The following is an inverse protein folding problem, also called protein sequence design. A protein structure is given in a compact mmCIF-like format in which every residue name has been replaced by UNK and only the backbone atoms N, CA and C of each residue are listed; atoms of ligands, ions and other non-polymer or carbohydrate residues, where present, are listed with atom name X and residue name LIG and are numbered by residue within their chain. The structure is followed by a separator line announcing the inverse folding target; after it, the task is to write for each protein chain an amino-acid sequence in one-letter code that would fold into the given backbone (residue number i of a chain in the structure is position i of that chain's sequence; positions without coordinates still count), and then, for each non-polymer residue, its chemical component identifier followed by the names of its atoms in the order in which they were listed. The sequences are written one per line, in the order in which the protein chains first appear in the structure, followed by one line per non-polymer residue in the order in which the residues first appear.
data_IF_604393052080
#
_entry.id   IF_604393052080
#
_cell.length_a   1.000
_cell.length_b   1.000
_cell.length_c   1.000
_cell.angle_alpha   90.00
_cell.angle_beta   90.00
_cell.angle_gamma   90.00
#
_symmetry.space_group_name_H-M   'P 1'
#
loop_
_entity.id
_entity.type
_entity.pdbx_description
1 polymer ?
#
# COMPACT_ATOMS: atom_id res chain seq x y z
N UNK A 1 6.78 9.80 12.76
CA UNK A 1 5.69 9.09 12.08
C UNK A 1 6.40 8.54 10.67
N UNK A 2 6.16 7.32 10.92
CA UNK A 2 6.50 6.62 8.89
C UNK A 2 5.47 7.31 8.10
N UNK A 3 5.85 8.32 7.31
CA UNK A 3 5.27 9.13 6.26
C UNK A 3 5.47 7.98 5.53
N UNK A 4 4.17 7.28 5.31
CA UNK A 4 4.24 5.97 3.91
C UNK A 4 3.68 7.20 3.00
N UNK A 5 4.67 7.89 1.92
CA UNK A 5 4.02 8.52 0.54
C UNK A 5 3.66 6.99 -0.05
N UNK A 6 2.26 7.88 -1.02
CA UNK A 6 1.87 7.11 -1.47
C UNK A 6 1.62 5.85 -2.62
N UNK A 7 1.29 5.02 -2.94
CA UNK A 7 1.10 4.03 -4.15
C UNK A 7 1.09 5.43 -5.34
N UNK A 8 2.17 5.23 -5.65
CA UNK A 8 2.19 5.79 -7.70
C UNK A 8 1.71 4.58 -8.57
N UNK A 9 0.53 4.92 -9.17
CA UNK A 9 0.10 4.49 -10.18
C UNK A 9 0.47 5.30 -11.39
N UNK A 10 1.39 4.45 -12.57
CA UNK A 10 1.66 5.29 -13.92
C UNK A 10 0.70 4.83 -14.37
N UNK A 11 -0.82 5.17 -15.37
CA UNK A 11 -1.17 4.70 -16.81
C UNK A 11 -1.33 6.07 -17.27
N UNK A 12 -2.00 6.15 -18.72
CA UNK A 12 -2.32 7.19 -19.32
C UNK A 12 -3.36 8.05 -19.34
N UNK A 13 -3.63 8.77 -19.06
CA UNK A 13 -4.62 10.29 -18.73
C UNK A 13 -5.94 10.17 -18.37
N UNK A 14 -6.37 8.88 -20.19
CA UNK A 14 -7.90 9.15 -19.91
C UNK A 14 -8.45 7.50 -19.39
N UNK A 15 -7.82 6.60 -19.26
CA UNK A 15 -8.00 5.21 -18.61
C UNK A 15 -7.20 5.22 -16.95
N UNK A 16 -6.89 6.23 -16.62
CA UNK A 16 -6.35 6.35 -15.37
C UNK A 16 -7.71 6.93 -14.25
N UNK A 17 -8.46 7.44 -14.58
CA UNK A 17 -9.72 7.88 -13.66
C UNK A 17 -10.41 7.00 -13.70
N UNK A 18 -10.64 6.15 -14.89
CA UNK A 18 -11.82 5.27 -14.48
C UNK A 18 -11.17 4.10 -14.06
N UNK A 19 -9.52 3.66 -14.17
CA UNK A 19 -9.10 2.54 -13.43
C UNK A 19 -8.65 3.09 -12.14
N UNK A 20 -8.33 4.57 -11.20
CA UNK A 20 -8.47 5.48 -10.01
C UNK A 20 -9.93 4.88 -9.18
N UNK A 21 -11.01 5.15 -9.83
CA UNK A 21 -12.52 5.12 -9.34
C UNK A 21 -12.49 3.74 -9.63
N UNK A 22 -11.86 3.10 -10.15
CA UNK A 22 -12.71 1.16 -9.97
C UNK A 22 -11.74 0.66 -9.34
N UNK A 23 -10.69 1.04 -8.61
CA UNK A 23 -9.47 0.13 -7.53
C UNK A 23 -10.07 0.38 -5.93
N UNK A 24 -10.21 0.24 -5.12
CA UNK A 24 -10.42 0.30 -4.09
C UNK A 24 -9.61 -0.98 -3.13
N UNK A 25 -8.86 -0.50 -2.12
CA UNK A 25 -8.28 -1.00 -1.02
C UNK A 25 -8.73 -1.69 -0.52
N UNK A 26 -9.58 -2.88 0.07
CA UNK A 26 -10.74 -3.53 1.30
C UNK A 26 -9.74 -2.83 2.92
N UNK A 27 -9.08 -3.91 2.62
CA UNK A 27 -7.74 -4.00 4.08
C UNK A 27 -6.65 -3.92 3.31
N UNK A 28 -5.52 -3.70 4.61
CA UNK A 28 -4.48 -3.85 4.45
C UNK A 28 -3.89 -4.82 6.03
N UNK A 29 -3.02 -5.66 6.12
CA UNK A 29 -2.56 -5.84 7.02
C UNK A 29 -0.75 -6.04 7.05
N UNK A 30 -0.03 -6.62 8.06
CA UNK A 30 1.56 -6.42 8.29
C UNK A 30 1.85 -7.79 9.33
N UNK A 31 2.42 -8.26 9.19
CA UNK A 31 2.56 -9.93 10.45
C UNK A 31 4.03 -10.08 10.03
N UNK A 32 4.57 -10.23 11.45
CA UNK A 32 5.88 -10.90 11.37
C UNK A 32 6.46 -11.99 10.25
N UNK A 33 7.17 -11.41 9.29
CA UNK A 33 7.73 -12.37 8.13
C UNK A 33 7.98 -14.19 8.59
N UNK A 34 8.24 -14.26 9.93
CA UNK A 34 8.65 -15.29 10.05
C UNK A 34 7.56 -16.79 10.93
N UNK A 35 6.99 -16.04 12.09
CA UNK A 35 6.07 -16.27 12.59
C UNK A 35 4.69 -16.18 12.30
N UNK A 36 4.36 -15.46 11.42
CA UNK A 36 3.40 -15.17 10.89
C UNK A 36 2.03 -14.56 11.75
N UNK A 37 2.71 -13.89 12.97
CA UNK A 37 1.72 -13.13 14.07
C UNK A 37 1.37 -11.81 13.40
N UNK A 38 0.19 -11.37 13.43
CA UNK A 38 -0.35 -10.07 13.13
C UNK A 38 -0.07 -9.16 13.65
N UNK A 39 0.71 -8.08 13.23
CA UNK A 39 1.20 -6.98 13.68
C UNK A 39 0.72 -5.90 13.77
N UNK A 40 -0.33 -5.71 12.71
CA UNK A 40 -1.00 -4.52 12.73
C UNK A 40 -2.38 -4.87 11.63
N UNK A 41 -2.86 -4.35 11.40
CA UNK A 41 -4.66 -4.50 10.50
C UNK A 41 -5.69 -2.97 10.40
N UNK A 42 -5.74 -2.88 8.69
CA UNK A 42 -7.00 -1.70 9.04
C UNK A 42 -7.81 -2.15 7.93
N UNK A 43 -8.99 -2.10 8.12
CA UNK A 43 -10.16 -2.30 7.10
C UNK A 43 -10.51 -0.67 6.41
N UNK A 44 -10.13 0.10 7.19
CA UNK A 44 -10.52 1.69 7.20
C UNK A 44 -9.71 2.76 5.46
N UNK A 45 -9.32 1.50 4.27
CA UNK A 45 -8.99 2.08 3.38
C UNK A 45 -9.73 1.90 2.33
N UNK A 46 -11.16 1.47 1.96
CA UNK A 46 -12.00 1.13 1.43
C UNK A 46 -12.99 2.65 0.77
N UNK A 47 -12.86 3.50 1.95
CA UNK A 47 -13.91 4.58 1.86
C UNK A 47 -13.17 6.10 1.63
N UNK A 48 -11.83 5.72 1.72
CA UNK A 48 -11.02 6.97 1.12
C UNK A 48 -10.29 7.05 -0.07
N UNK A 49 -11.06 8.80 -0.69
CA UNK A 49 -10.26 8.91 -1.77
C UNK A 49 -8.46 8.94 -1.70
N UNK A 50 -8.09 7.44 -1.55
CA UNK A 50 -6.83 7.41 -1.26
C UNK A 50 -6.01 8.02 -2.47
N UNK A 51 -6.03 8.41 -3.35
CA UNK A 51 -5.74 9.56 -4.46
C UNK A 51 -5.92 10.81 -3.65
N UNK A 52 -4.36 11.19 -3.76
CA UNK A 52 -3.77 12.82 -3.87
C UNK A 52 -4.18 12.55 -2.24
N UNK A 53 -4.40 12.49 -1.40
CA UNK A 53 -4.45 12.49 0.20
C UNK A 53 -3.63 11.86 0.87
N UNK A 54 -2.98 12.44 1.83
CA UNK A 54 -1.99 11.88 2.92
C UNK A 54 -2.59 10.88 4.16
N UNK A 55 -2.10 9.82 4.35
CA UNK A 55 -3.32 8.90 4.69
C UNK A 55 -2.00 8.45 6.25
N UNK A 56 -2.67 8.77 7.39
CA UNK A 56 -1.90 8.26 8.62
C UNK A 56 -2.26 6.99 8.86
N UNK A 57 -1.22 6.39 9.42
CA UNK A 57 -1.07 5.19 10.24
C UNK A 57 -0.55 4.85 11.59
N UNK A 58 -1.21 4.29 12.33
CA UNK A 58 -0.91 4.11 13.80
C UNK A 58 -0.07 3.08 13.52
N UNK A 59 0.88 2.63 13.65
CA UNK A 59 1.87 1.19 13.25
C UNK A 59 2.34 0.58 14.90
N UNK A 60 2.07 -0.53 15.67
CA UNK A 60 2.83 -0.37 16.95
C UNK A 60 4.48 -0.19 16.62
N UNK A 61 4.64 0.02 17.71
CA UNK A 61 6.63 -0.01 17.56
C UNK A 61 7.07 -1.08 17.81
N UNK A 62 6.38 -2.35 17.91
CA UNK A 62 6.57 -4.05 17.94
C UNK A 62 7.36 -4.13 16.92
N UNK A 63 6.90 -3.68 15.69
CA UNK A 63 7.12 -3.91 14.58
C UNK A 63 8.38 -3.99 13.94
N UNK A 64 8.97 -2.74 14.40
CA UNK A 64 10.34 -2.31 14.28
C UNK A 64 11.36 -3.50 14.79
N UNK A 65 10.89 -4.30 15.74
CA UNK A 65 11.50 -5.43 16.25
C UNK A 65 11.45 -6.74 14.82
N UNK A 66 10.64 -6.88 14.45
CA UNK A 66 10.26 -7.66 13.22
C UNK A 66 11.88 -8.22 12.23
N UNK A 67 12.40 -9.49 12.43
CA UNK A 67 13.26 -9.59 11.20
C UNK A 67 13.07 -9.28 9.58
N UNK A 68 11.39 -9.62 9.25
CA UNK A 68 11.15 -9.36 8.03
C UNK A 68 9.73 -9.05 8.44
N UNK A 69 9.02 -8.25 7.60
CA UNK A 69 7.50 -8.18 7.73
C UNK A 69 6.79 -8.67 6.29
N UNK A 70 6.19 -9.50 6.56
CA UNK A 70 5.11 -9.62 5.85
C UNK A 70 3.71 -8.50 5.25
N UNK A 71 3.55 -8.41 3.97
CA UNK A 71 2.21 -7.33 3.70
C UNK A 71 1.33 -8.12 3.10
N UNK A 72 0.02 -8.17 3.63
CA UNK A 72 -1.16 -8.67 3.33
C UNK A 72 -2.36 -7.02 1.91
N UNK A 73 -2.16 -7.21 1.23
CA UNK A 73 -3.24 -6.00 0.70
C UNK A 73 -4.45 -6.97 0.05
N UNK A 74 -5.24 -6.86 0.61
CA UNK A 74 -6.91 -6.89 -0.46
C UNK A 74 -7.21 -5.86 -1.07
N UNK A 75 -7.39 -6.22 -2.43
CA UNK A 75 -8.00 -5.11 -2.96
C UNK A 75 -9.45 -5.75 -4.00
N UNK A 76 -10.22 -4.61 -4.77
CA UNK A 76 -11.04 -4.89 -5.75
C UNK A 76 -10.74 -3.94 -7.12
N UNK A 77 -11.24 -4.39 -7.90
CA UNK A 77 -10.82 -3.64 -9.11
C UNK A 77 -12.28 -3.60 -9.84
N UNK A 78 -12.56 -2.57 -10.52
CA UNK A 78 -13.77 -2.65 -11.56
C UNK A 78 -13.31 -3.21 -13.10
N UNK A 79 -12.05 -2.38 -13.05
CA UNK A 79 -10.89 -2.11 -14.49
C UNK A 79 -10.75 -3.73 -14.68
N UNK A 80 -9.94 -4.16 -15.57
CA UNK A 80 -8.66 -4.88 -15.67
C UNK A 80 -7.52 -4.12 -16.02
N UNK A 81 -6.08 -4.36 -15.34
CA UNK A 81 -5.20 -3.36 -14.77
C UNK A 81 -3.86 -4.07 -15.50
N UNK A 82 -3.58 -4.04 -16.63
CA UNK A 82 -2.45 -4.74 -17.71
C UNK A 82 -0.94 -4.31 -16.60
N UNK A 83 -0.80 -5.57 -16.33
CA UNK A 83 0.98 -5.61 -15.60
C UNK A 83 0.60 -4.59 -14.09
N UNK A 84 -0.42 -5.20 -13.86
CA UNK A 84 -0.92 -4.23 -12.13
C UNK A 84 0.57 -4.78 -11.28
N UNK A 85 1.32 -3.28 -10.49
CA UNK A 85 2.02 -3.27 -10.07
C UNK A 85 2.07 -2.31 -9.00
N UNK A 86 2.85 -2.16 -7.70
CA UNK A 86 2.85 -1.43 -6.64
C UNK A 86 4.42 -0.97 -6.72
N UNK A 87 4.60 0.85 -6.76
CA UNK A 87 5.89 0.83 -6.19
C UNK A 87 5.75 2.09 -5.33
N UNK A 88 6.65 1.57 -3.93
CA UNK A 88 6.18 2.34 -2.85
C UNK A 88 7.83 2.57 -2.27
N UNK A 89 7.72 4.43 -2.04
CA UNK A 89 9.26 4.65 -1.22
C UNK A 89 8.39 4.94 -0.01
N UNK A 90 9.73 4.62 1.33
CA UNK A 90 9.61 4.58 2.50
C UNK A 90 10.47 6.04 2.52
N UNK A 91 10.00 7.15 3.77
CA UNK A 91 10.66 8.07 4.05
C UNK A 91 11.17 8.31 5.06
N UNK A 92 12.02 8.73 5.50
CA UNK A 92 12.61 9.29 6.83
C UNK A 92 13.12 10.79 6.90
N UNK A 93 12.45 11.36 7.36
CA UNK A 93 12.84 12.67 7.42
C UNK A 93 13.41 13.74 6.03
N UNK A 94 11.98 13.12 5.36
CA UNK A 94 12.12 13.74 3.64
C UNK A 94 13.37 12.93 2.84
N UNK A 95 14.25 11.84 3.41
CA UNK A 95 15.22 10.63 2.93
C UNK A 95 14.52 9.66 2.42
N UNK A 96 14.52 9.38 1.07
CA UNK A 96 14.36 8.00 1.04
C UNK A 96 15.08 6.97 1.52
N UNK A 97 14.47 5.87 2.18
CA UNK A 97 15.22 4.92 2.92
C UNK A 97 15.07 3.93 2.16
N UNK A 98 13.72 3.13 1.61
CA UNK A 98 13.78 1.81 0.95
C UNK A 98 12.59 2.65 -0.07
N UNK A 99 13.02 1.40 -1.45
CA UNK A 99 12.09 1.83 -1.94
C UNK A 99 11.43 0.24 -2.91
N UNK A 100 10.25 0.21 -2.59
CA UNK A 100 10.35 -1.36 -3.26
C UNK A 100 9.02 -1.24 -4.10
N UNK A 101 9.14 -2.55 -4.80
CA UNK A 101 8.46 -2.76 -6.32
C UNK A 101 7.84 -4.19 -5.98
N UNK A 102 6.79 -4.07 -6.19
CA UNK A 102 5.84 -5.25 -6.02
C UNK A 102 5.46 -5.61 -7.08
N UNK A 103 4.95 -6.68 -8.38
CA UNK A 103 4.69 -6.99 -8.94
C UNK A 103 3.32 -7.92 -8.93
N UNK A 104 2.45 -7.57 -9.17
CA UNK A 104 0.54 -8.47 -8.94
C UNK A 104 0.69 -9.18 -10.16
N UNK A 105 0.64 -8.69 -11.71
CA UNK A 105 0.11 -9.42 -13.05
C UNK A 105 -0.99 -8.94 -13.45
N UNK A 106 -2.07 -9.75 -13.44
CA UNK A 106 -2.45 -9.36 -14.76
C UNK A 106 -3.16 -8.25 -15.63
#
# INVERSE_FOLDING_TARGET
VLVLEALRLSLMSGTLNEIANGLSINWMGMNDGYSGKEMWKSEDWANQEIWGKELSAKIPKGILKCKAVSRDINFSSKNKIEKFRVEQKVLLNEQVIEEWRFIFGF
#
